data_IF_814008407433
#
_entry.id   IF_814008407433
#
_cell.length_a   1.000
_cell.length_b   1.000
_cell.length_c   1.000
_cell.angle_alpha   90.00
_cell.angle_beta   90.00
_cell.angle_gamma   90.00
#
_symmetry.space_group_name_H-M   'P 1'
#
loop_
_entity.id
_entity.type
_entity.pdbx_description
1 polymer ?
#
# COMPACT_ATOMS: atom_id res chain seq x y z
N UNK A 1 8.36 26.63 -15.38
CA UNK A 1 9.25 25.61 -14.86
C UNK A 1 8.96 24.01 -15.29
N UNK A 2 9.77 23.46 -15.95
CA UNK A 2 9.24 22.20 -16.62
C UNK A 2 9.54 20.79 -15.97
N UNK A 3 8.32 20.14 -15.87
CA UNK A 3 8.04 19.10 -14.64
C UNK A 3 8.64 17.79 -15.58
N UNK A 4 9.32 16.91 -15.47
CA UNK A 4 9.30 16.02 -16.06
C UNK A 4 9.22 14.45 -15.03
N UNK A 5 7.92 13.38 -15.32
CA UNK A 5 7.42 12.49 -14.74
C UNK A 5 8.43 11.20 -14.91
N UNK A 6 9.88 11.88 -15.07
CA UNK A 6 10.71 10.06 -15.20
C UNK A 6 10.92 9.37 -13.92
N UNK A 7 11.10 8.58 -13.79
CA UNK A 7 11.12 7.72 -13.05
C UNK A 7 12.05 6.64 -13.07
N UNK A 8 12.94 6.25 -12.08
CA UNK A 8 14.49 5.52 -12.39
C UNK A 8 13.99 3.96 -12.12
N UNK A 9 14.27 3.43 -13.32
CA UNK A 9 13.99 1.74 -13.37
C UNK A 9 14.64 0.83 -12.18
N UNK A 10 13.72 -0.34 -11.76
CA UNK A 10 14.48 -0.44 -10.63
C UNK A 10 15.61 -1.48 -11.38
N UNK A 11 15.41 -2.16 -12.47
CA UNK A 11 16.47 -3.20 -13.27
C UNK A 11 17.93 -1.79 -13.73
N UNK A 12 17.86 -0.62 -13.61
CA UNK A 12 19.40 0.36 -13.59
C UNK A 12 19.60 0.19 -12.40
N UNK A 13 19.26 0.52 -11.07
CA UNK A 13 19.88 -0.05 -9.86
C UNK A 13 19.88 -0.81 -9.65
N UNK A 14 19.34 -1.94 -10.20
CA UNK A 14 19.60 -3.32 -10.32
C UNK A 14 21.16 -4.11 -11.10
N UNK A 15 21.30 -2.97 -11.92
CA UNK A 15 22.76 -3.38 -12.93
C UNK A 15 23.85 -2.92 -11.78
N UNK A 16 23.74 -2.08 -11.10
CA UNK A 16 24.89 -1.38 -10.35
C UNK A 16 24.79 -2.12 -9.17
N UNK A 17 24.29 -3.58 -8.94
CA UNK A 17 23.64 -4.04 -7.45
C UNK A 17 25.20 -4.88 -6.48
N UNK A 18 26.36 -4.36 -6.31
CA UNK A 18 27.13 -4.30 -5.31
C UNK A 18 26.54 -3.93 -4.23
N UNK A 19 26.36 -2.21 -4.19
CA UNK A 19 25.77 -1.55 -3.44
C UNK A 19 23.86 -1.59 -2.94
N UNK A 20 23.13 -2.24 -3.65
CA UNK A 20 22.16 -1.75 -3.52
C UNK A 20 21.16 -3.59 -2.77
N UNK A 21 21.61 -4.31 -2.94
CA UNK A 21 21.01 -4.97 -1.59
C UNK A 21 20.72 -4.57 -0.61
N UNK A 22 21.10 -3.57 0.21
CA UNK A 22 20.76 -2.63 1.51
C UNK A 22 19.71 -2.03 1.41
N UNK A 23 19.52 -1.26 -0.01
CA UNK A 23 18.76 -0.17 -0.24
C UNK A 23 17.50 -0.04 -0.52
N UNK A 24 16.28 0.48 0.64
CA UNK A 24 15.31 0.18 0.61
C UNK A 24 14.57 1.44 -0.79
N UNK A 25 13.10 0.72 -1.10
CA UNK A 25 12.53 1.75 -2.47
C UNK A 25 12.85 3.45 -1.95
N UNK A 26 13.62 3.63 -3.11
CA UNK A 26 13.47 5.69 -2.89
C UNK A 26 12.81 6.30 -3.49
N UNK A 27 12.80 7.73 -3.35
CA UNK A 27 11.63 8.72 -3.27
C UNK A 27 11.60 8.84 -5.21
N UNK A 28 13.07 8.69 -5.49
CA UNK A 28 13.60 8.80 -6.98
C UNK A 28 13.12 7.48 -7.87
N UNK A 29 12.60 6.78 -7.52
CA UNK A 29 11.82 5.89 -8.05
C UNK A 29 9.78 5.93 -8.35
N UNK A 30 10.05 7.18 -7.56
CA UNK A 30 8.35 7.52 -7.85
C UNK A 30 8.44 8.52 -9.31
N UNK A 31 7.52 8.98 -9.87
CA UNK A 31 7.42 9.75 -10.81
C UNK A 31 7.21 11.27 -10.12
N UNK A 32 7.23 12.28 -10.30
CA UNK A 32 7.59 13.60 -9.52
C UNK A 32 5.97 13.83 -9.49
N UNK A 33 5.09 14.57 -8.75
CA UNK A 33 3.94 14.82 -8.42
C UNK A 33 3.01 13.45 -8.33
N UNK A 34 3.63 12.02 -8.40
CA UNK A 34 2.51 10.67 -8.46
C UNK A 34 2.00 10.92 -7.26
N UNK A 35 0.58 10.83 -6.93
CA UNK A 35 0.38 10.27 -5.55
C UNK A 35 0.85 9.07 -4.73
N UNK A 36 1.34 9.07 -3.76
CA UNK A 36 2.06 7.90 -3.01
C UNK A 36 1.18 7.01 -3.16
N UNK A 37 -0.19 7.24 -2.94
CA UNK A 37 -1.88 6.28 -2.76
C UNK A 37 -1.61 5.03 -4.41
N UNK A 38 -0.83 5.91 -5.12
CA UNK A 38 -0.97 5.10 -6.61
C UNK A 38 0.70 4.47 -7.04
N UNK A 39 1.51 5.07 -5.96
CA UNK A 39 2.94 4.14 -6.22
C UNK A 39 3.05 2.91 -5.33
N UNK A 40 4.44 2.10 -6.02
CA UNK A 40 4.75 0.99 -4.90
C UNK A 40 5.47 1.31 -3.58
N UNK A 41 5.25 2.62 -3.12
CA UNK A 41 6.03 3.32 -2.21
C UNK A 41 4.38 3.37 -1.03
N UNK A 42 3.38 2.56 -1.46
CA UNK A 42 2.40 3.32 -0.84
C UNK A 42 2.01 2.51 0.48
N UNK A 43 1.86 3.29 1.66
CA UNK A 43 2.31 2.93 2.93
C UNK A 43 1.44 1.05 3.39
N UNK A 44 0.86 0.62 3.92
CA UNK A 44 0.39 -0.61 4.31
C UNK A 44 -0.17 0.16 5.47
N UNK A 45 -1.44 0.27 5.68
CA UNK A 45 -2.36 0.33 6.54
C UNK A 45 -2.50 -0.73 7.50
N UNK A 46 -1.48 -0.83 8.51
CA UNK A 46 -1.95 -1.76 9.72
C UNK A 46 -2.55 -2.07 11.09
N UNK A 47 -3.22 -0.68 10.73
CA UNK A 47 -4.18 0.15 11.97
C UNK A 47 -5.61 0.18 11.42
N UNK A 48 -6.41 -0.14 11.74
CA UNK A 48 -8.02 -0.12 11.12
C UNK A 48 -8.75 0.09 12.57
N UNK A 49 -9.70 1.23 13.00
CA UNK A 49 -10.07 1.13 14.06
C UNK A 49 -11.95 1.68 13.43
N UNK A 50 -12.89 0.76 13.95
CA UNK A 50 -14.35 0.89 13.38
C UNK A 50 -14.57 1.56 14.14
N UNK A 51 -15.82 2.12 14.40
CA UNK A 51 -16.80 1.98 15.69
C UNK A 51 -18.18 2.81 15.05
N UNK A 52 -18.98 2.24 15.70
CA UNK A 52 -20.56 1.72 14.93
C UNK A 52 -21.43 2.91 16.24
N UNK A 53 -21.84 4.25 15.99
CA UNK A 53 -22.45 4.39 16.99
C UNK A 53 -24.09 4.04 17.62
N UNK A 54 -24.60 3.90 18.41
CA UNK A 54 -25.59 3.32 19.09
C UNK A 54 -25.96 2.28 19.43
N UNK A 55 -24.81 1.25 19.69
CA UNK A 55 -25.36 0.04 19.59
C UNK A 55 -25.17 -0.63 18.45
N UNK A 56 -24.07 -2.14 18.50
CA UNK A 56 -24.13 -2.59 17.03
C UNK A 56 -25.68 -3.50 17.36
N UNK A 57 -26.39 -3.37 15.99
CA UNK A 57 -27.35 -4.58 15.81
C UNK A 57 -26.92 -5.92 15.27
N UNK A 58 -26.33 -6.14 16.24
CA UNK A 58 -25.67 -7.96 16.16
C UNK A 58 -26.24 -8.65 15.34
N UNK A 59 -27.27 -8.93 14.74
CA UNK A 59 -28.05 -9.93 13.63
C UNK A 59 -27.63 -9.27 12.09
N UNK A 60 -27.04 -8.51 11.92
CA UNK A 60 -26.62 -8.12 10.65
C UNK A 60 -25.10 -8.38 10.96
N UNK A 61 -24.51 -8.54 12.09
CA UNK A 61 -23.12 -8.92 12.34
C UNK A 61 -22.66 -10.43 12.35
N UNK A 62 -23.65 -10.76 13.32
CA UNK A 62 -23.21 -12.15 13.48
C UNK A 62 -23.25 -13.19 12.21
N UNK A 63 -22.77 -13.89 11.23
CA UNK A 63 -22.57 -15.15 10.73
C UNK A 63 -23.59 -15.89 11.17
N UNK A 64 -24.80 -16.51 9.88
CA UNK A 64 -25.65 -17.64 10.55
C UNK A 64 -24.47 -18.67 10.90
N UNK A 65 -23.73 -19.00 9.88
CA UNK A 65 -22.92 -20.48 10.07
C UNK A 65 -21.45 -20.01 9.96
N UNK A 66 -21.21 -20.98 10.42
CA UNK A 66 -19.38 -20.77 10.89
C UNK A 66 -18.26 -22.00 9.82
N UNK A 67 -17.32 -21.70 9.47
CA UNK A 67 -16.35 -22.80 8.89
C UNK A 67 -16.10 -22.35 7.54
N UNK A 68 -16.59 -24.00 6.69
CA UNK A 68 -15.95 -23.49 4.94
C UNK A 68 -17.89 -22.99 4.15
N UNK A 69 -18.78 -23.01 5.74
CA UNK A 69 -20.28 -22.93 5.22
C UNK A 69 -20.61 -21.42 5.17
N UNK A 70 -19.45 -20.70 5.64
CA UNK A 70 -19.78 -19.34 6.17
C UNK A 70 -20.84 -18.31 5.56
N UNK A 71 -22.04 -17.79 5.78
CA UNK A 71 -22.92 -17.20 5.05
C UNK A 71 -22.83 -15.75 6.36
#
# INVERSE_FOLDING_TARGET
MTISRKSLPRRTVLRGLGVTLGLPFLDAMSPAFTALAKTAAKPIHRFQAIYVPNGMAMQYWTPEKEGRDFE
#
